data_IF_443824669753
#
_entry.id   IF_443824669753
#
_cell.length_a   1.000
_cell.length_b   1.000
_cell.length_c   1.000
_cell.angle_alpha   90.00
_cell.angle_beta   90.00
_cell.angle_gamma   90.00
#
_symmetry.space_group_name_H-M   'P 1'
#
loop_
_entity.id
_entity.type
_entity.pdbx_description
1 polymer ?
#
# COMPACT_ATOMS: atom_id res chain seq x y z
N UNK A 1 0.65 14.58 3.34
CA UNK A 1 0.09 13.30 3.06
C UNK A 1 0.55 12.71 2.07
N UNK A 2 1.05 11.62 1.99
CA UNK A 2 1.15 10.26 0.84
C UNK A 2 -0.05 9.93 0.19
N UNK A 3 0.00 10.37 -1.23
CA UNK A 3 -1.00 9.21 -1.54
C UNK A 3 -0.62 8.04 -2.62
N UNK A 4 -0.40 6.88 -2.21
CA UNK A 4 0.08 5.47 -2.25
C UNK A 4 -0.95 4.41 -3.53
N UNK A 5 -0.16 4.06 -4.84
CA UNK A 5 -0.73 3.26 -5.40
C UNK A 5 0.27 1.87 -5.37
N UNK A 6 -0.47 0.72 -5.13
CA UNK A 6 0.14 -0.58 -4.94
C UNK A 6 0.39 -1.78 -6.10
N UNK A 7 1.28 -1.90 -7.25
CA UNK A 7 0.80 -2.75 -8.05
C UNK A 7 1.48 -4.01 -7.93
N UNK A 8 0.91 -5.40 -8.55
CA UNK A 8 1.24 -6.64 -7.90
C UNK A 8 1.38 -6.54 -6.14
N UNK A 9 0.26 -7.58 -6.16
CA UNK A 9 -0.50 -7.53 -4.40
C UNK A 9 0.10 -8.84 -4.27
N UNK A 10 1.07 -9.58 -4.58
CA UNK A 10 1.56 -11.26 -4.33
C UNK A 10 2.05 -10.86 -2.66
N UNK A 11 3.00 -11.47 -2.48
CA UNK A 11 4.03 -12.06 -1.12
C UNK A 11 3.90 -10.21 -0.85
N UNK A 12 5.40 -9.96 -1.68
CA UNK A 12 5.99 -8.30 -1.48
C UNK A 12 5.11 -7.35 -1.29
N UNK A 13 4.06 -7.40 -2.09
CA UNK A 13 2.67 -6.51 -2.29
C UNK A 13 2.08 -6.63 -0.95
N UNK A 14 1.54 -7.52 -0.76
CA UNK A 14 0.65 -7.93 0.72
C UNK A 14 1.36 -7.50 1.95
N UNK A 15 2.82 -7.52 2.06
CA UNK A 15 3.51 -7.06 3.60
C UNK A 15 3.56 -5.12 3.19
N UNK A 16 4.15 -4.75 1.94
CA UNK A 16 4.28 -3.12 2.43
C UNK A 16 2.75 -3.03 2.14
N UNK A 17 1.48 -3.44 1.62
CA UNK A 17 0.14 -2.66 1.62
C UNK A 17 -0.09 -3.13 3.20
N UNK A 18 -0.14 -4.04 3.95
CA UNK A 18 -0.06 -3.34 5.70
C UNK A 18 0.32 -2.41 5.91
N UNK A 19 1.93 -2.32 5.93
CA UNK A 19 2.69 -1.17 6.03
C UNK A 19 2.04 0.05 6.12
N UNK A 20 1.86 0.46 4.81
CA UNK A 20 1.21 1.58 4.19
C UNK A 20 -0.03 1.88 4.86
N UNK A 21 -1.17 1.17 5.24
CA UNK A 21 -2.29 0.87 5.70
C UNK A 21 -2.19 1.58 7.35
N UNK A 22 -0.91 1.04 7.97
CA UNK A 22 -0.94 1.56 9.35
C UNK A 22 -0.03 2.73 9.39
N UNK A 23 0.72 3.85 8.50
CA UNK A 23 1.68 4.58 8.46
C UNK A 23 0.91 5.91 8.53
N UNK A 24 1.32 6.54 9.44
CA UNK A 24 0.87 7.56 10.01
C UNK A 24 1.08 8.70 9.08
N UNK A 25 0.48 9.21 7.94
CA UNK A 25 0.92 10.16 6.87
C UNK A 25 0.55 9.29 5.49
N UNK A 26 0.55 8.58 5.31
CA UNK A 26 0.08 7.87 4.46
C UNK A 26 -1.30 7.40 3.89
N UNK A 27 -1.77 7.51 2.82
CA UNK A 27 -3.06 6.51 2.42
C UNK A 27 -2.74 5.98 1.46
N UNK A 28 -3.24 4.79 1.12
CA UNK A 28 -3.06 3.68 0.33
C UNK A 28 -4.59 3.73 -0.43
N UNK A 29 -4.46 4.34 -1.60
CA UNK A 29 -5.89 4.62 -2.08
C UNK A 29 -6.14 3.56 -3.59
N UNK A 30 -5.32 2.70 -4.19
CA UNK A 30 -5.60 2.13 -5.29
C UNK A 30 -4.12 0.86 -4.99
N UNK A 31 -5.14 -0.33 -5.32
CA UNK A 31 -4.19 -1.58 -5.45
C UNK A 31 -4.51 -2.27 -6.45
N UNK A 32 -3.45 -2.59 -7.50
CA UNK A 32 -3.58 -3.11 -8.56
C UNK A 32 -3.04 -4.70 -8.75
N UNK A 33 -3.40 -5.79 -8.94
CA UNK A 33 -2.66 -7.04 -8.88
C UNK A 33 -3.12 -8.16 -10.54
#
# INVERSE_FOLDING_TARGET
MIDAALFGAGLIGSVHAKNLAHHPGVRLRIIVD
#
